data_IF_354238987161
#
_entry.id   IF_354238987161
#
_cell.length_a   1.000
_cell.length_b   1.000
_cell.length_c   1.000
_cell.angle_alpha   90.00
_cell.angle_beta   90.00
_cell.angle_gamma   90.00
#
_symmetry.space_group_name_H-M   'P 1'
#
loop_
_entity.id
_entity.type
_entity.pdbx_description
1 polymer ?
#
# COMPACT_ATOMS: atom_id res chain seq x y z
N UNK A 1 23.33 17.35 12.98
CA UNK A 1 21.88 16.54 12.95
C UNK A 1 22.40 15.77 13.58
N UNK A 2 21.41 15.43 14.68
CA UNK A 2 21.17 14.81 15.94
C UNK A 2 20.99 13.42 15.38
N UNK A 3 22.00 12.26 15.48
CA UNK A 3 21.80 10.88 14.57
C UNK A 3 20.72 10.26 15.93
N UNK A 4 20.97 10.15 17.13
CA UNK A 4 20.15 9.73 18.29
C UNK A 4 18.68 10.08 17.92
N UNK A 5 18.05 11.21 17.38
CA UNK A 5 17.15 11.62 17.51
C UNK A 5 16.29 10.75 16.69
N UNK A 6 16.91 10.97 15.38
CA UNK A 6 16.15 10.69 14.08
C UNK A 6 16.45 8.89 13.97
N UNK A 7 16.85 7.88 15.08
CA UNK A 7 17.06 6.23 14.92
C UNK A 7 15.49 6.60 16.18
N UNK A 8 15.64 7.26 17.05
CA UNK A 8 13.98 6.74 17.94
C UNK A 8 12.53 7.60 17.35
N UNK A 9 13.07 8.20 15.75
CA UNK A 9 12.01 8.60 15.64
C UNK A 9 11.49 7.25 14.31
N UNK A 10 12.43 6.85 13.68
CA UNK A 10 11.78 5.65 12.83
C UNK A 10 11.65 4.19 14.03
N UNK A 11 12.35 4.27 14.98
CA UNK A 11 11.97 3.35 15.65
C UNK A 11 10.25 3.57 15.92
N UNK A 12 9.70 4.69 16.00
CA UNK A 12 8.30 4.64 16.82
C UNK A 12 7.42 4.57 15.35
N UNK A 13 8.21 4.56 14.48
CA UNK A 13 7.31 4.46 13.01
C UNK A 13 7.33 2.90 12.87
N UNK A 14 8.23 2.43 13.28
CA UNK A 14 8.45 0.94 12.85
C UNK A 14 7.53 0.55 13.75
N UNK A 15 7.41 0.94 15.19
CA UNK A 15 6.31 0.43 16.24
C UNK A 15 5.01 0.26 15.99
N UNK A 16 4.88 1.70 15.19
CA UNK A 16 3.18 1.74 14.70
C UNK A 16 2.75 0.89 13.69
N UNK A 17 3.69 0.67 12.64
CA UNK A 17 3.53 -0.27 11.73
C UNK A 17 3.50 -1.64 11.78
N UNK A 18 4.24 -1.87 13.24
CA UNK A 18 3.65 -3.28 13.54
C UNK A 18 2.58 -3.39 14.35
N UNK A 19 2.39 -2.02 15.19
CA UNK A 19 0.98 -2.66 15.65
C UNK A 19 -0.38 -2.19 14.64
N UNK A 20 -0.16 -1.89 13.34
CA UNK A 20 -1.57 -1.28 12.55
C UNK A 20 -1.52 -2.63 11.79
N UNK A 21 -0.20 -3.80 11.81
CA UNK A 21 -0.45 -4.97 11.05
C UNK A 21 -0.06 -6.40 11.80
N UNK A 22 -0.68 -6.45 12.44
CA UNK A 22 -0.61 -7.53 13.51
C UNK A 22 -0.91 -9.08 13.07
N UNK A 23 0.66 -9.83 13.36
CA UNK A 23 0.75 -10.98 12.50
C UNK A 23 0.64 -12.22 13.18
N UNK A 24 0.01 -11.41 14.24
CA UNK A 24 -0.86 -12.70 15.36
C UNK A 24 -2.46 -12.74 15.03
N UNK A 25 -2.78 -12.70 13.74
CA UNK A 25 -4.03 -13.12 13.72
C UNK A 25 -4.92 -13.94 12.77
N UNK A 26 -6.07 -14.91 12.84
CA UNK A 26 -6.27 -15.60 12.34
C UNK A 26 -6.41 -15.63 10.78
N UNK A 27 -6.36 -14.41 10.24
CA UNK A 27 -6.58 -14.10 8.74
C UNK A 27 -5.28 -13.99 8.52
N UNK A 28 -4.14 -13.47 9.10
CA UNK A 28 -2.43 -13.63 8.78
C UNK A 28 -2.28 -15.09 9.18
N UNK A 29 -2.77 -15.82 9.97
CA UNK A 29 -2.21 -17.13 10.17
C UNK A 29 -2.64 -18.05 8.93
N UNK A 30 -3.64 -17.97 8.01
CA UNK A 30 -4.32 -18.31 7.29
C UNK A 30 -3.22 -17.83 5.88
N UNK A 31 -2.86 -16.70 5.55
CA UNK A 31 -2.25 -16.13 4.57
C UNK A 31 -0.61 -17.04 4.63
N UNK A 32 -0.37 -16.68 5.98
CA UNK A 32 0.91 -17.67 6.19
C UNK A 32 1.27 -19.37 5.70
N UNK A 33 -0.26 -19.78 6.38
CA UNK A 33 -0.18 -20.81 5.77
C UNK A 33 -0.11 -21.28 4.31
N UNK A 34 -1.24 -20.50 3.59
CA UNK A 34 -0.88 -20.52 2.03
C UNK A 34 0.31 -19.77 1.50
N UNK A 35 0.93 -19.26 1.85
CA UNK A 35 2.13 -18.46 1.54
C UNK A 35 3.48 -20.02 1.64
N UNK A 36 3.65 -21.08 2.66
CA UNK A 36 4.16 -21.50 3.00
C UNK A 36 3.84 -22.88 1.93
N UNK A 37 2.68 -23.52 1.88
CA UNK A 37 2.04 -24.73 0.63
C UNK A 37 2.70 -24.17 -0.70
N UNK A 38 2.82 -22.43 -1.28
CA UNK A 38 3.11 -21.47 -2.85
C UNK A 38 4.75 -22.46 -2.41
N UNK A 39 5.48 -21.37 -1.57
CA UNK A 39 6.54 -21.62 -0.97
C UNK A 39 7.66 -22.84 -1.48
N UNK A 40 7.04 -24.35 -0.73
CA UNK A 40 7.26 -24.97 -1.32
C UNK A 40 7.86 -25.43 -2.89
N UNK A 41 6.93 -24.93 -3.72
CA UNK A 41 6.80 -25.33 -5.18
C UNK A 41 7.78 -24.16 -6.26
N UNK A 42 7.90 -23.36 -5.40
CA UNK A 42 8.45 -21.92 -6.07
C UNK A 42 9.06 -21.37 -5.02
N UNK A 43 10.70 -20.85 -6.06
CA UNK A 43 11.81 -20.51 -5.08
C UNK A 43 11.25 -18.94 -4.72
N UNK A 44 11.65 -18.90 -3.65
CA UNK A 44 11.42 -17.61 -2.93
C UNK A 44 11.92 -16.31 -3.35
N UNK A 45 13.14 -15.90 -4.37
CA UNK A 45 13.48 -14.73 -4.92
C UNK A 45 11.83 -14.92 -6.00
N UNK A 46 11.40 -15.73 -6.54
CA UNK A 46 10.43 -15.31 -7.69
C UNK A 46 9.50 -15.20 -7.03
N UNK A 47 8.80 -15.09 -5.22
CA UNK A 47 7.81 -14.88 -5.28
C UNK A 47 7.33 -13.12 -4.92
N UNK A 48 9.45 -13.07 -4.20
CA UNK A 48 9.50 -11.51 -3.92
C UNK A 48 9.41 -10.58 -5.44
N UNK A 49 10.21 -10.99 -6.49
CA UNK A 49 9.66 -10.54 -7.59
C UNK A 49 8.41 -10.54 -7.88
N UNK A 50 7.59 -11.38 -7.57
CA UNK A 50 6.00 -11.50 -8.21
C UNK A 50 5.34 -9.93 -7.20
N UNK A 51 5.62 -10.08 -5.99
CA UNK A 51 5.27 -8.86 -5.08
C UNK A 51 5.30 -7.53 -5.33
N UNK A 52 6.51 -7.33 -5.28
CA UNK A 52 7.26 -6.00 -6.25
C UNK A 52 6.68 -5.69 -7.37
N UNK A 53 6.49 -6.10 -8.57
CA UNK A 53 5.33 -6.56 -9.77
C UNK A 53 3.71 -5.53 -9.47
N UNK A 54 3.33 -6.49 -7.69
CA UNK A 54 2.00 -6.68 -7.71
C UNK A 54 2.21 -4.79 -7.06
N UNK A 55 3.12 -4.33 -6.01
CA UNK A 55 3.05 -3.53 -5.67
C UNK A 55 3.11 -1.99 -6.49
N UNK A 56 4.19 -2.30 -7.08
CA UNK A 56 4.37 -1.17 -8.63
C UNK A 56 3.04 -1.32 -9.64
N UNK A 57 2.68 -2.39 -9.95
CA UNK A 57 1.14 -1.95 -10.49
C UNK A 57 0.31 -1.04 -9.69
N UNK A 58 0.23 -1.62 -8.53
CA UNK A 58 -0.86 -1.02 -7.45
C UNK A 58 -0.97 0.54 -7.27
N UNK A 59 0.29 0.66 -7.22
CA UNK A 59 0.89 2.25 -7.42
C UNK A 59 0.59 3.14 -8.72
N UNK A 60 0.97 2.64 -9.20
CA UNK A 60 0.83 3.08 -10.50
C UNK A 60 -1.14 3.15 -11.05
N UNK A 61 -1.91 2.05 -10.55
CA UNK A 61 -3.60 2.03 -10.54
C UNK A 61 -4.03 3.29 -9.47
N UNK A 62 -3.21 3.62 -8.64
CA UNK A 62 -3.58 4.23 -7.54
C UNK A 62 -3.06 5.87 -7.70
N UNK A 63 -2.29 6.05 -8.32
CA UNK A 63 -1.72 7.65 -8.87
C UNK A 63 -2.62 7.92 -10.39
N UNK A 64 -3.08 6.60 -11.34
CA UNK A 64 -4.34 6.69 -12.21
C UNK A 64 -5.44 7.12 -11.74
N UNK A 65 -6.00 6.37 -10.68
CA UNK A 65 -7.35 7.05 -10.28
C UNK A 65 -7.35 7.92 -9.56
N UNK A 66 -6.33 8.21 -8.96
CA UNK A 66 -6.01 10.23 -8.46
C UNK A 66 -6.44 11.06 -9.26
N UNK A 67 -5.54 10.73 -10.40
CA UNK A 67 -5.21 12.02 -11.95
C UNK A 67 -7.01 11.47 -11.93
N UNK A 68 -8.20 10.67 -12.42
CA UNK A 68 -8.89 10.35 -12.98
C UNK A 68 -10.07 10.96 -12.17
N UNK A 69 -10.33 11.05 -10.67
CA UNK A 69 -10.44 12.09 -9.52
C UNK A 69 -10.53 13.22 -9.91
N UNK A 70 -9.81 13.67 -9.91
CA UNK A 70 -9.51 15.12 -10.21
C UNK A 70 -10.40 15.65 -11.82
N UNK A 71 -9.95 14.97 -12.77
CA UNK A 71 -10.54 14.81 -14.03
C UNK A 71 -12.45 15.29 -13.49
N UNK A 72 -12.90 14.06 -13.20
CA UNK A 72 -14.42 14.25 -12.50
C UNK A 72 -14.58 15.23 -11.76
N UNK A 73 -14.10 15.50 -10.75
CA UNK A 73 -14.38 16.74 -10.19
C UNK A 73 -14.35 18.30 -10.40
N UNK A 74 -13.19 18.49 -11.53
CA UNK A 74 -12.97 19.27 -12.69
C UNK A 74 -14.43 19.63 -13.37
N UNK A 75 -14.64 18.30 -14.01
CA UNK A 75 -16.33 18.27 -14.83
C UNK A 75 -16.92 18.55 -14.00
N UNK A 76 -17.49 18.09 -12.75
CA UNK A 76 -18.52 18.22 -12.07
C UNK A 76 -18.82 19.78 -11.58
N UNK A 77 -17.28 20.02 -11.11
CA UNK A 77 -17.41 21.99 -10.76
C UNK A 77 -17.78 22.76 -11.74
N UNK A 78 -17.18 23.03 -12.76
CA UNK A 78 -17.88 23.39 -13.92
C UNK A 78 -19.16 23.39 -14.45
N UNK A 79 -19.95 22.18 -14.38
CA UNK A 79 -21.10 21.85 -14.19
C UNK A 79 -21.70 22.79 -13.42
N UNK A 80 -21.64 22.51 -12.45
CA UNK A 80 -22.29 23.57 -11.03
C UNK A 80 -22.09 25.08 -11.72
N UNK A 81 -21.05 25.51 -11.74
CA UNK A 81 -20.58 27.04 -12.00
C UNK A 81 -21.77 27.44 -13.76
N UNK A 82 -21.52 26.46 -14.13
CA UNK A 82 -22.60 26.63 -15.26
C UNK A 82 -24.03 27.15 -15.41
N UNK A 83 -24.65 26.35 -13.92
CA UNK A 83 -25.70 26.19 -13.80
C UNK A 83 -26.45 27.98 -13.02
N UNK A 84 -25.12 28.24 -12.00
CA UNK A 84 -25.20 29.50 -11.34
C UNK A 84 -24.91 30.71 -12.07
N UNK A 85 -24.61 30.86 -13.37
CA UNK A 85 -24.21 31.82 -14.33
C UNK A 85 -25.88 31.87 -15.23
#
# INVERSE_FOLDING_TARGET
>A
MNVKTDKLQNYTVIARLDDAIPLNTEEWVSVERLLNQVSEFVPMSMLNNLTELIINYADDQARRGYILGQEDLVSELKKKASKIA
#
